data_IF_087398498316
#
_entry.id   IF_087398498316
#
_cell.length_a   1.000
_cell.length_b   1.000
_cell.length_c   1.000
_cell.angle_alpha   90.00
_cell.angle_beta   90.00
_cell.angle_gamma   90.00
#
_symmetry.space_group_name_H-M   'P 1'
#
loop_
_entity.id
_entity.type
_entity.pdbx_description
1 polymer ?
#
# COMPACT_ATOMS: atom_id res chain seq x y z
N UNK A 1 -5.47 -4.47 -12.06
CA UNK A 1 -7.19 -4.49 -11.43
C UNK A 1 -6.96 -3.81 -10.23
N UNK A 2 -6.86 -4.20 -8.85
CA UNK A 2 -6.90 -3.22 -8.01
C UNK A 2 -5.88 -1.91 -7.48
N UNK A 3 -4.54 -2.36 -7.88
CA UNK A 3 -3.85 -1.01 -8.11
C UNK A 3 -3.79 -0.08 -9.39
N UNK A 4 -4.37 -0.55 -10.37
CA UNK A 4 -4.55 -0.03 -11.54
C UNK A 4 -5.65 1.20 -10.82
N UNK A 5 -6.52 0.86 -10.10
CA UNK A 5 -7.74 0.99 -9.52
C UNK A 5 -7.50 2.42 -8.37
N UNK A 6 -7.25 2.14 -7.65
CA UNK A 6 -6.63 3.11 -6.53
C UNK A 6 -5.03 4.13 -7.55
N UNK A 7 -4.33 3.78 -8.41
CA UNK A 7 -3.55 4.76 -9.26
C UNK A 7 -4.39 5.29 -10.22
N UNK A 8 -5.12 5.41 -10.60
CA UNK A 8 -6.41 6.27 -11.29
C UNK A 8 -7.28 7.16 -10.02
N UNK A 9 -7.68 6.47 -9.01
CA UNK A 9 -8.43 7.16 -8.07
C UNK A 9 -7.32 8.32 -7.41
N UNK A 10 -6.18 8.09 -7.10
CA UNK A 10 -4.95 8.83 -6.41
C UNK A 10 -4.54 10.11 -7.42
N UNK A 11 -4.63 9.77 -9.23
CA UNK A 11 -4.45 10.72 -9.69
C UNK A 11 -5.64 11.77 -9.92
N UNK A 12 -7.14 11.47 -10.17
CA UNK A 12 -8.27 11.79 -9.88
C UNK A 12 -8.61 12.91 -8.55
N UNK A 13 -7.70 12.14 -7.90
CA UNK A 13 -7.98 13.29 -6.36
C UNK A 13 -6.83 14.35 -6.07
N UNK A 14 -5.41 13.18 -6.97
CA UNK A 14 -4.78 14.91 -7.08
C UNK A 14 -5.14 16.28 -7.55
N UNK A 15 -6.05 15.96 -8.98
CA UNK A 15 -6.67 17.13 -9.88
C UNK A 15 -7.79 17.80 -8.82
N UNK A 16 -8.47 16.93 -8.32
CA UNK A 16 -9.56 17.93 -7.41
C UNK A 16 -9.00 18.54 -6.33
N UNK A 17 -7.45 18.01 -5.86
CA UNK A 17 -6.86 19.01 -4.74
C UNK A 17 -6.18 19.89 -5.03
N UNK A 18 -5.75 20.27 -6.20
CA UNK A 18 -5.07 21.21 -6.76
C UNK A 18 -5.99 21.93 -7.27
N UNK A 19 -7.49 21.83 -7.82
CA UNK A 19 -8.18 22.32 -8.11
C UNK A 19 -8.79 23.30 -6.83
N UNK A 20 -9.15 22.81 -5.30
CA UNK A 20 -9.93 23.26 -4.11
C UNK A 20 -8.71 24.31 -3.64
N UNK A 21 -7.34 23.51 -3.79
CA UNK A 21 -6.19 24.91 -2.71
C UNK A 21 -5.75 25.73 -3.79
N UNK A 22 -6.01 25.88 -5.43
CA UNK A 22 -5.89 27.19 -6.11
C UNK A 22 -5.99 28.63 -5.69
N UNK A 23 -7.76 29.06 -4.59
CA UNK A 23 -7.97 29.67 -4.72
C UNK A 23 -7.00 30.15 -3.20
N UNK A 24 -6.86 29.62 -2.28
CA UNK A 24 -5.72 29.71 -0.75
C UNK A 24 -4.91 28.17 -0.46
N UNK A 25 -3.92 27.97 -0.46
CA UNK A 25 -3.56 26.77 -0.38
C UNK A 25 -3.56 26.33 1.31
N UNK A 26 -3.89 27.36 2.47
CA UNK A 26 -4.12 27.60 3.58
C UNK A 26 -4.90 27.30 3.91
N UNK A 27 -6.46 26.79 2.89
CA UNK A 27 -7.59 26.87 3.70
C UNK A 27 -7.71 25.09 4.17
N UNK A 28 -8.81 25.35 4.92
CA UNK A 28 -9.36 24.11 5.61
C UNK A 28 -9.39 23.03 4.54
N UNK A 29 -10.30 23.42 3.50
CA UNK A 29 -10.71 22.62 2.47
C UNK A 29 -9.68 22.48 1.43
N UNK A 30 -8.42 22.97 1.29
CA UNK A 30 -7.28 22.17 0.92
C UNK A 30 -6.19 21.63 1.83
N UNK A 31 -6.41 21.70 2.90
CA UNK A 31 -5.82 20.83 3.70
C UNK A 31 -6.81 18.83 3.84
N UNK A 32 -8.21 19.14 3.66
CA UNK A 32 -8.75 18.19 3.64
C UNK A 32 -8.67 17.31 2.08
N UNK A 33 -8.64 18.25 1.14
CA UNK A 33 -8.45 17.81 0.01
C UNK A 33 -7.02 16.99 -0.19
N UNK A 34 -5.76 17.27 0.29
CA UNK A 34 -4.80 16.30 0.52
C UNK A 34 -4.52 15.67 1.52
N UNK A 35 -5.45 15.45 2.54
CA UNK A 35 -5.45 14.14 3.04
C UNK A 35 -6.04 13.18 2.42
N UNK A 36 -6.95 13.52 1.88
CA UNK A 36 -7.41 12.34 0.78
C UNK A 36 -7.00 11.85 -0.15
N UNK A 37 -5.87 12.72 -0.74
CA UNK A 37 -4.86 11.86 -1.47
C UNK A 37 -3.85 11.35 -0.75
N UNK A 38 -3.63 11.44 0.49
CA UNK A 38 -2.91 10.90 1.40
C UNK A 38 -3.04 9.28 1.64
N UNK A 39 -4.53 9.42 1.97
CA UNK A 39 -5.50 7.88 2.33
C UNK A 39 -5.21 7.31 1.09
N UNK A 40 -5.66 7.84 0.34
CA UNK A 40 -5.97 6.77 -0.89
C UNK A 40 -4.26 6.43 -1.54
N UNK A 41 -3.00 7.19 -1.19
CA UNK A 41 -1.72 6.58 -1.74
C UNK A 41 -1.19 5.83 -0.67
N UNK A 42 -2.08 5.77 0.72
CA UNK A 42 -1.54 5.04 1.71
C UNK A 42 -2.21 3.42 1.07
N UNK A 43 -3.20 3.34 1.03
CA UNK A 43 -3.65 2.33 0.72
C UNK A 43 -3.13 1.37 -0.14
N UNK A 44 -2.78 2.23 -1.66
CA UNK A 44 -1.99 1.83 -2.40
C UNK A 44 -0.35 0.85 -1.73
N UNK A 45 -0.32 1.50 -0.98
CA UNK A 45 1.06 1.50 -0.17
C UNK A 45 0.81 0.11 0.17
N UNK A 46 -0.09 0.03 1.18
CA UNK A 46 -0.42 -1.06 1.75
C UNK A 46 -1.07 -2.58 1.09
N UNK A 47 -1.54 -2.21 0.05
CA UNK A 47 -1.71 -3.37 -1.16
C UNK A 47 -0.64 -3.25 -1.73
N UNK A 48 0.60 -2.99 -1.65
CA UNK A 48 2.06 -3.87 -2.75
C UNK A 48 2.51 -4.26 -1.26
N UNK A 49 2.61 -3.81 -0.24
CA UNK A 49 3.10 -4.84 0.72
C UNK A 49 2.99 -6.01 1.22
N UNK A 50 1.24 -6.10 1.12
CA UNK A 50 0.64 -7.31 1.09
C UNK A 50 0.79 -8.45 -0.15
N UNK A 51 0.82 -7.22 -1.23
CA UNK A 51 0.96 -8.10 -2.51
C UNK A 51 2.87 -8.91 -2.52
N UNK A 52 3.56 -8.21 -2.03
CA UNK A 52 5.10 -8.55 -2.20
C UNK A 52 4.92 -9.81 -0.76
N UNK A 53 4.51 -9.95 0.23
CA UNK A 53 4.26 -10.32 0.94
C UNK A 53 3.58 -12.23 0.92
N UNK A 54 2.69 -11.57 -0.62
CA UNK A 54 2.09 -12.63 -1.07
C UNK A 54 2.85 -13.74 -2.19
N UNK A 55 4.09 -12.82 -2.36
CA UNK A 55 5.22 -12.97 -3.51
C UNK A 55 6.69 -13.46 -2.42
N UNK A 56 6.19 -14.25 -0.93
CA UNK A 56 7.19 -14.63 -0.17
C UNK A 56 7.74 -15.62 -1.05
N UNK A 57 8.89 -16.11 -0.52
CA UNK A 57 9.81 -17.68 -1.33
C UNK A 57 8.48 -18.58 -0.44
N UNK A 58 7.99 -19.79 -1.24
CA UNK A 58 7.14 -20.19 -1.02
C UNK A 58 7.88 -21.72 -0.15
N UNK A 59 8.98 -21.44 -0.02
CA UNK A 59 9.54 -22.57 0.96
C UNK A 59 9.11 -21.79 2.45
N UNK A 60 9.46 -20.49 2.10
CA UNK A 60 9.03 -19.73 4.13
C UNK A 60 7.85 -19.80 4.34
N UNK A 61 6.43 -19.85 3.25
CA UNK A 61 4.99 -20.37 4.02
C UNK A 61 5.09 -21.53 4.34
N UNK A 62 5.57 -22.47 3.37
CA UNK A 62 6.04 -23.84 3.69
C UNK A 62 6.55 -24.46 5.10
N UNK A 63 7.55 -23.77 5.52
CA UNK A 63 8.08 -23.77 6.54
C UNK A 63 7.43 -23.41 7.86
N UNK A 64 6.49 -22.47 7.35
CA UNK A 64 6.05 -21.85 8.63
C UNK A 64 4.92 -22.79 9.28
N UNK A 65 4.29 -23.45 8.25
CA UNK A 65 3.73 -24.50 8.61
C UNK A 65 3.58 -26.12 8.63
N UNK A 66 5.06 -26.20 8.55
CA UNK A 66 5.58 -27.11 8.21
C UNK A 66 7.19 -27.47 9.11
N UNK A 67 7.76 -27.25 9.95
CA UNK A 67 8.98 -26.43 10.47
C UNK A 67 9.52 -27.71 10.55
N UNK A 68 9.23 -29.36 10.71
CA UNK A 68 10.11 -30.24 11.35
C UNK A 68 10.59 -30.83 9.77
N UNK A 69 10.21 -30.46 8.55
CA UNK A 69 10.39 -31.16 7.46
C UNK A 69 11.88 -31.25 7.12
N UNK A 70 12.74 -31.52 6.82
CA UNK A 70 14.39 -31.65 6.22
C UNK A 70 14.79 -30.14 5.78
N UNK A 71 13.95 -29.58 4.77
CA UNK A 71 14.03 -28.24 4.16
C UNK A 71 13.82 -27.36 4.65
N UNK A 72 13.34 -27.58 5.97
CA UNK A 72 12.84 -26.01 7.04
C UNK A 72 13.81 -26.20 8.59
N UNK A 73 14.57 -27.63 8.63
CA UNK A 73 15.17 -27.62 10.24
C UNK A 73 15.89 -26.36 10.08
N UNK A 74 16.16 -25.48 11.52
CA UNK A 74 17.14 -24.54 11.83
C UNK A 74 17.36 -24.79 12.88
N UNK A 75 19.16 -25.33 13.05
CA UNK A 75 19.54 -25.36 13.88
C UNK A 75 20.05 -24.25 14.88
N UNK A 76 20.14 -24.15 16.28
CA UNK A 76 20.25 -23.08 16.84
C UNK A 76 21.93 -23.35 17.69
N UNK A 77 23.29 -22.40 17.11
CA UNK A 77 24.29 -22.49 17.44
C UNK A 77 25.04 -22.39 18.43
#
# INVERSE_FOLDING_TARGET
MREEKLSGMIEEKVKEATEVCAADERSEECRVAWDEVEEVSQAKADLRIKLNLLNQDPLESFCQENPETDECRVYED
#
